data_IF_013197995688
#
_entry.id   IF_013197995688
#
_cell.length_a   1.000
_cell.length_b   1.000
_cell.length_c   1.000
_cell.angle_alpha   90.00
_cell.angle_beta   90.00
_cell.angle_gamma   90.00
#
_symmetry.space_group_name_H-M   'P 1'
#
loop_
_entity.id
_entity.type
_entity.pdbx_description
1 polymer ?
#
# COMPACT_ATOMS: atom_id res chain seq x y z
N UNK A 1 -10.94 9.22 8.51
CA UNK A 1 -11.49 8.17 8.63
C UNK A 1 -11.66 7.34 7.51
N UNK A 2 -11.08 6.45 6.87
CA UNK A 2 -10.61 5.87 5.29
C UNK A 2 -9.22 5.29 5.28
N UNK A 3 -8.37 5.12 6.44
CA UNK A 3 -6.97 4.48 5.99
C UNK A 3 -6.72 3.41 5.87
N UNK A 4 -8.21 2.37 6.10
CA UNK A 4 -8.13 1.16 6.04
C UNK A 4 -8.15 0.40 4.91
N UNK A 5 -8.95 0.96 3.94
CA UNK A 5 -9.63 0.50 2.38
C UNK A 5 -8.24 1.04 1.34
N UNK A 6 -7.10 2.27 1.57
CA UNK A 6 -6.12 1.83 0.60
C UNK A 6 -4.93 1.09 0.95
N UNK A 7 -4.62 0.55 2.32
CA UNK A 7 -3.98 -0.94 2.78
C UNK A 7 -4.44 -2.01 1.71
N UNK A 8 -5.78 -2.31 1.77
CA UNK A 8 -6.30 -3.43 1.08
C UNK A 8 -6.15 -3.34 -0.46
N UNK A 9 -6.41 -1.66 -1.20
CA UNK A 9 -6.06 -1.93 -2.49
C UNK A 9 -4.16 -2.74 -3.01
N UNK A 10 -3.65 -1.75 -2.07
CA UNK A 10 -2.29 -2.02 -2.13
C UNK A 10 -2.24 -3.71 -2.23
N UNK A 11 -2.65 -4.42 -1.09
CA UNK A 11 -2.65 -6.00 -0.82
C UNK A 11 -3.18 -6.75 -1.85
N UNK A 12 -4.27 -6.45 -2.33
CA UNK A 12 -5.09 -6.98 -3.78
C UNK A 12 -3.81 -6.48 -5.33
N UNK A 13 -3.23 -5.70 -5.22
CA UNK A 13 -2.46 -4.86 -6.86
C UNK A 13 -1.46 -6.29 -6.34
N UNK A 14 -0.53 -5.94 -4.74
CA UNK A 14 0.72 -6.88 -4.69
C UNK A 14 0.49 -8.33 -4.93
N UNK A 15 -1.15 -8.57 -4.75
CA UNK A 15 -1.35 -10.32 -4.90
C UNK A 15 -1.11 -10.93 -6.20
N UNK A 16 -1.95 -9.67 -6.61
CA UNK A 16 -2.24 -10.15 -8.56
C UNK A 16 -0.80 -10.06 -9.06
N UNK A 17 0.16 -9.31 -8.78
CA UNK A 17 1.45 -9.21 -9.45
C UNK A 17 2.27 -10.39 -9.15
N UNK A 18 1.97 -10.54 -7.93
CA UNK A 18 3.27 -11.93 -7.26
C UNK A 18 2.34 -13.36 -7.44
N UNK A 19 1.29 -13.53 -7.98
CA UNK A 19 0.46 -15.03 -8.04
C UNK A 19 1.27 -15.07 -9.17
N UNK A 20 1.34 -14.86 -10.30
CA UNK A 20 1.99 -15.42 -11.28
C UNK A 20 3.29 -15.53 -11.31
N UNK A 21 4.37 -15.11 -10.22
CA UNK A 21 5.73 -15.21 -9.73
C UNK A 21 6.07 -16.48 -8.63
N UNK A 22 4.46 -16.49 -7.75
CA UNK A 22 4.70 -18.26 -7.18
C UNK A 22 4.47 -19.03 -7.77
N UNK A 23 3.76 -19.12 -8.90
CA UNK A 23 3.33 -20.51 -10.08
C UNK A 23 5.09 -20.98 -10.60
N UNK A 24 5.75 -20.11 -10.63
CA UNK A 24 6.82 -20.46 -11.32
C UNK A 24 8.40 -20.55 -10.52
N UNK A 25 8.23 -20.10 -9.13
CA UNK A 25 9.09 -19.95 -7.74
C UNK A 25 8.44 -21.66 -7.30
N UNK A 26 7.76 -22.39 -7.44
CA UNK A 26 7.68 -23.67 -6.99
C UNK A 26 9.27 -24.47 -6.70
N UNK A 27 9.71 -24.17 -7.62
CA UNK A 27 10.84 -25.14 -7.62
C UNK A 27 11.88 -24.11 -7.29
N UNK A 28 11.94 -23.25 -7.01
CA UNK A 28 13.28 -22.60 -5.81
C UNK A 28 13.43 -23.16 -4.41
N UNK A 29 14.56 -23.52 -4.02
CA UNK A 29 15.01 -23.53 -2.36
C UNK A 29 14.63 -22.05 -1.82
N UNK A 30 14.21 -22.50 -0.86
CA UNK A 30 13.62 -21.09 -0.28
C UNK A 30 12.00 -20.66 -0.69
N UNK A 31 11.37 -20.97 -1.49
CA UNK A 31 10.03 -20.66 -1.62
C UNK A 31 8.79 -20.57 -0.05
N UNK A 32 9.20 -21.47 0.62
CA UNK A 32 8.55 -21.32 1.80
C UNK A 32 8.83 -20.44 2.91
N UNK A 33 9.96 -19.19 2.67
CA UNK A 33 10.48 -17.98 3.62
C UNK A 33 9.56 -17.11 2.62
N UNK A 34 9.59 -17.03 1.49
CA UNK A 34 8.67 -16.09 0.14
C UNK A 34 7.00 -15.96 0.71
N UNK A 35 6.92 -16.83 0.92
CA UNK A 35 5.47 -17.58 0.90
C UNK A 35 4.59 -17.12 2.40
N UNK A 36 5.78 -17.04 3.63
CA UNK A 36 5.46 -16.49 4.55
C UNK A 36 4.69 -15.35 5.08
N UNK A 37 4.92 -14.17 4.24
CA UNK A 37 3.96 -13.05 4.26
C UNK A 37 3.15 -13.55 3.92
N UNK A 38 2.19 -14.36 2.88
CA UNK A 38 0.63 -14.87 2.02
C UNK A 38 0.74 -15.71 3.09
N UNK A 39 0.79 -16.43 4.09
CA UNK A 39 0.30 -17.05 4.69
C UNK A 39 -0.26 -16.72 6.17
N UNK A 40 0.51 -15.69 6.23
CA UNK A 40 0.39 -14.60 8.02
C UNK A 40 -0.87 -13.86 7.18
N UNK A 41 -0.76 -13.78 6.37
CA UNK A 41 -1.74 -12.88 5.40
C UNK A 41 -3.74 -13.20 5.13
N UNK A 42 -3.65 -14.97 4.97
CA UNK A 42 -4.70 -15.27 4.65
C UNK A 42 -5.29 -15.56 5.70
N UNK A 43 -4.57 -15.28 6.97
CA UNK A 43 -5.46 -15.79 8.84
C UNK A 43 -5.83 -14.73 9.13
N UNK A 44 -5.50 -13.10 8.54
CA UNK A 44 -6.12 -11.96 8.96
C UNK A 44 -7.48 -12.15 7.31
N UNK A 45 -7.30 -12.17 6.65
CA UNK A 45 -8.09 -12.08 5.73
C UNK A 45 -9.74 -11.86 5.75
N UNK A 46 -9.92 -13.64 6.63
CA UNK A 46 -11.08 -14.05 7.05
C UNK A 46 -12.14 -12.59 8.01
N UNK A 47 -11.16 -11.60 9.02
CA UNK A 47 -11.89 -10.39 9.24
C UNK A 47 -11.95 -9.33 8.38
N UNK A 48 -11.51 -9.77 7.45
CA UNK A 48 -12.36 -8.15 6.11
C UNK A 48 -13.35 -7.91 5.70
N UNK A 49 -14.27 -7.44 5.27
CA UNK A 49 -15.42 -6.87 5.04
C UNK A 49 -15.34 -7.09 3.61
N UNK A 50 -16.27 -8.02 3.31
CA UNK A 50 -16.40 -8.42 1.62
C UNK A 50 -16.53 -6.99 0.41
N UNK A 51 -17.44 -6.24 1.34
CA UNK A 51 -17.73 -5.31 0.72
C UNK A 51 -16.51 -4.01 0.54
N UNK A 52 -15.31 -3.92 1.42
CA UNK A 52 -14.21 -3.00 1.48
C UNK A 52 -13.13 -4.06 -0.01
N UNK A 53 -13.39 -4.75 0.51
CA UNK A 53 -12.66 -5.71 -1.05
C UNK A 53 -12.80 -5.77 -2.13
N UNK A 54 -14.35 -5.21 -2.63
CA UNK A 54 -15.12 -5.39 -3.60
C UNK A 54 -14.66 -3.78 -3.89
N UNK A 55 -14.59 -2.74 -2.89
CA UNK A 55 -14.61 -1.51 -3.20
C UNK A 55 -12.93 -0.97 -4.16
N UNK A 56 -12.37 -2.11 -2.91
CA UNK A 56 -10.70 -2.22 -3.37
C UNK A 56 -10.72 -2.10 -4.49
N UNK A 57 -11.04 -3.43 -5.21
CA UNK A 57 -10.95 -4.11 -6.89
C UNK A 57 -11.21 -3.12 -7.69
N UNK A 58 -13.04 -2.84 -7.17
CA UNK A 58 -13.17 -1.43 -8.05
C UNK A 58 -12.31 -0.31 -8.23
N UNK A 59 -11.68 0.33 -7.24
CA UNK A 59 -10.91 1.05 -7.30
C UNK A 59 -9.39 1.33 -7.88
N UNK A 60 -8.93 -0.34 -8.10
CA UNK A 60 -7.66 -0.32 -8.78
C UNK A 60 -8.53 -0.53 -10.33
N UNK A 61 -9.52 -1.05 -10.80
CA UNK A 61 -10.11 -1.67 -12.07
C UNK A 61 -10.12 -0.39 -12.29
N UNK A 62 -10.86 1.02 -12.12
CA UNK A 62 -11.27 2.51 -12.32
C UNK A 62 -9.68 3.04 -12.54
N UNK A 63 -8.80 2.84 -11.98
CA UNK A 63 -7.11 3.30 -12.45
C UNK A 63 -6.49 2.61 -12.99
N UNK A 64 -7.11 1.90 -13.57
CA UNK A 64 -6.65 0.82 -14.79
C UNK A 64 -5.26 0.25 -14.48
N UNK A 65 -4.90 -0.31 -12.91
CA UNK A 65 -4.15 -0.82 -12.17
C UNK A 65 -4.46 -2.55 -12.56
N UNK A 66 -5.30 -2.37 -12.60
CA UNK A 66 -5.32 -4.28 -12.47
C UNK A 66 -7.23 -4.48 -14.00
N UNK A 67 -7.13 -5.23 -14.67
CA UNK A 67 -8.51 -5.38 -14.95
C UNK A 67 -8.90 -6.83 -14.72
N UNK A 68 -10.66 -6.91 -15.15
CA UNK A 68 -11.27 -8.17 -14.64
C UNK A 68 -11.13 -8.51 -16.20
N UNK A 69 -11.16 -9.89 -16.26
CA UNK A 69 -11.52 -10.47 -16.81
C UNK A 69 -12.43 -11.94 -16.71
N UNK A 70 -13.64 -12.02 -17.64
CA UNK A 70 -14.40 -12.94 -16.93
C UNK A 70 -14.13 -14.00 -17.90
N UNK A 71 -14.35 -14.81 -17.54
CA UNK A 71 -13.73 -16.27 -18.14
C UNK A 71 -15.16 -17.23 -17.71
N UNK A 72 -16.58 -17.54 -18.73
CA UNK A 72 -17.82 -18.15 -17.98
C UNK A 72 -17.76 -17.81 -16.37
N UNK A 73 -17.87 -18.43 -15.88
CA UNK A 73 -18.13 -18.22 -14.06
C UNK A 73 -17.03 -17.41 -13.62
N UNK A 74 -16.07 -17.74 -13.98
CA UNK A 74 -14.98 -17.43 -13.19
C UNK A 74 -14.40 -15.83 -13.45
N UNK A 75 -14.38 -14.80 -12.39
CA UNK A 75 -13.65 -13.37 -12.82
C UNK A 75 -11.98 -13.33 -12.49
N UNK A 76 -11.47 -13.17 -13.45
CA UNK A 76 -9.91 -13.00 -13.09
C UNK A 76 -9.32 -12.04 -13.23
N UNK A 77 -8.49 -11.95 -12.20
CA UNK A 77 -8.31 -10.42 -12.50
C UNK A 77 -6.28 -10.28 -12.68
N UNK A 78 -6.42 -9.53 -13.79
CA UNK A 78 -5.14 -9.18 -14.30
C UNK A 78 -4.25 -7.85 -13.66
N UNK A 79 -3.17 -8.41 -14.07
CA UNK A 79 -2.28 -6.65 -13.58
C UNK A 79 -2.46 -5.61 -14.68
N UNK A 80 -2.01 -4.64 -15.12
CA UNK A 80 -1.95 -4.07 -16.05
C UNK A 80 -0.44 -3.47 -16.34
N UNK A 81 0.26 -3.19 -17.51
CA UNK A 81 1.07 -2.64 -17.49
C UNK A 81 1.57 -1.20 -16.09
N UNK A 82 0.69 -0.45 -16.53
CA UNK A 82 0.31 0.49 -15.18
C UNK A 82 0.26 0.25 -13.90
N UNK A 83 0.07 -0.67 -14.03
CA UNK A 83 -0.27 -1.28 -12.42
C UNK A 83 1.48 -2.12 -12.02
N UNK A 84 2.36 -2.49 -12.96
CA UNK A 84 3.03 -3.35 -13.03
C UNK A 84 4.23 -2.57 -12.42
N UNK A 85 4.16 -1.40 -13.38
CA UNK A 85 4.89 0.11 -13.34
C UNK A 85 5.15 0.54 -12.15
N UNK A 86 3.48 0.80 -11.54
CA UNK A 86 3.71 1.53 -10.18
C UNK A 86 3.73 0.49 -9.28
N UNK A 87 3.90 -0.30 -9.42
CA UNK A 87 4.72 -1.86 -7.89
C UNK A 87 5.90 -1.25 -7.98
N UNK A 88 6.64 -1.35 -9.62
CA UNK A 88 8.17 -1.14 -9.94
C UNK A 88 8.35 -0.11 -9.02
N UNK A 89 7.86 0.98 -9.18
CA UNK A 89 8.31 2.42 -8.99
C UNK A 89 7.60 2.67 -7.49
N UNK A 90 7.55 1.48 -6.87
CA UNK A 90 7.07 1.65 -5.36
C UNK A 90 8.32 1.45 -4.50
N UNK A 91 9.28 2.04 -4.62
CA UNK A 91 10.65 2.02 -3.90
C UNK A 91 9.73 2.66 -2.49
N UNK A 92 9.95 1.68 -1.57
CA UNK A 92 9.64 2.36 -0.02
C UNK A 92 10.67 2.74 0.53
N UNK A 93 11.72 2.46 -0.27
CA UNK A 93 13.18 3.14 0.73
C UNK A 93 13.82 4.36 0.21
N UNK A 94 13.19 4.45 -1.52
CA UNK A 94 13.60 5.48 -2.49
C UNK A 94 11.82 6.73 -2.39
N UNK A 95 11.19 6.36 -1.67
CA UNK A 95 9.87 7.66 -1.52
C UNK A 95 10.27 8.56 -1.17
N UNK A 96 10.74 9.42 -2.24
CA UNK A 96 10.82 11.15 -2.19
C UNK A 96 9.28 11.64 -1.71
N UNK A 97 9.41 12.79 -1.27
CA UNK A 97 7.64 13.47 -1.11
C UNK A 97 8.40 14.56 -3.05
N UNK A 98 7.51 15.41 -3.44
CA UNK A 98 7.85 16.50 -4.02
C UNK A 98 7.94 17.59 -3.25
N UNK A 99 9.23 18.06 -3.27
CA UNK A 99 9.55 19.33 -2.61
C UNK A 99 9.06 20.43 -3.74
N UNK A 100 7.75 20.53 -3.46
CA UNK A 100 7.28 21.70 -4.80
C UNK A 100 7.89 22.79 -4.62
N UNK A 101 8.30 23.67 -5.60
CA UNK A 101 8.97 24.76 -5.33
C UNK A 101 8.27 26.03 -5.42
N UNK A 102 6.97 25.77 -4.87
CA UNK A 102 5.98 26.78 -4.33
C UNK A 102 5.21 26.25 -3.42
N UNK A 103 4.85 26.82 -2.16
CA UNK A 103 4.31 26.20 -0.84
C UNK A 103 3.04 27.15 -1.37
N UNK A 104 1.53 26.33 -1.20
CA UNK A 104 0.25 26.95 -1.34
C UNK A 104 -0.18 27.62 -0.08
N UNK A 105 0.86 27.90 1.08
CA UNK A 105 0.43 28.82 1.96
C UNK A 105 -0.65 27.72 3.45
N UNK A 106 -0.44 26.32 2.91
CA UNK A 106 -1.50 25.48 3.98
C UNK A 106 -0.48 24.60 4.46
N UNK A 107 -0.86 24.21 5.60
CA UNK A 107 -0.15 23.06 6.37
C UNK A 107 -0.76 21.38 6.21
N UNK A 108 -0.05 20.41 6.09
CA UNK A 108 -0.39 19.10 5.74
C UNK A 108 -0.31 18.25 6.67
N UNK A 109 -1.10 18.14 7.56
CA UNK A 109 -0.97 17.57 8.83
C UNK A 109 -1.23 16.05 8.97
N UNK A 110 -0.61 15.13 9.53
CA UNK A 110 -0.61 13.50 9.29
C UNK A 110 -0.61 13.55 11.00
N UNK A 111 -1.51 12.71 11.53
CA UNK A 111 -2.05 12.08 12.24
C UNK A 111 -2.38 10.58 12.46
N UNK A 112 -1.62 10.54 13.28
CA UNK A 112 -1.47 8.09 13.11
C UNK A 112 -2.07 7.81 15.31
N UNK A 113 -2.59 7.01 15.14
CA UNK A 113 -3.25 6.78 16.41
C UNK A 113 -2.96 5.20 15.88
N UNK A 114 -1.36 4.79 16.80
CA UNK A 114 -1.18 3.55 16.50
C UNK A 114 -1.12 3.00 17.93
N UNK A 115 -1.53 1.73 18.51
CA UNK A 115 -1.47 1.41 20.08
C UNK A 115 -0.19 1.52 20.33
N UNK A 116 0.08 1.55 22.11
CA UNK A 116 1.84 1.24 22.48
C UNK A 116 1.94 0.23 22.28
N UNK A 117 1.45 -0.99 22.29
CA UNK A 117 1.72 -2.45 22.16
C UNK A 117 2.26 -2.66 20.80
N UNK A 118 2.41 -1.69 20.01
CA UNK A 118 2.85 -1.77 18.75
C UNK A 118 4.11 -0.47 18.54
N UNK A 119 4.32 -0.46 19.30
CA UNK A 119 5.86 0.15 19.47
C UNK A 119 7.08 0.16 18.47
N UNK A 120 7.35 -1.07 17.92
CA UNK A 120 7.49 -1.47 16.59
C UNK A 120 7.58 0.18 15.64
N UNK A 121 6.54 -0.71 14.85
CA UNK A 121 5.76 -0.17 14.04
C UNK A 121 5.21 1.28 14.16
N UNK A 122 5.12 1.89 15.49
CA UNK A 122 5.22 3.15 15.69
C UNK A 122 6.12 3.81 15.20
N UNK A 123 7.50 3.74 16.03
CA UNK A 123 9.01 4.24 15.57
C UNK A 123 9.04 4.09 14.11
N UNK A 124 8.80 2.71 13.43
CA UNK A 124 8.98 2.71 11.62
C UNK A 124 8.58 3.80 11.15
N UNK A 125 7.15 4.54 11.82
CA UNK A 125 6.31 5.00 10.73
C UNK A 125 7.35 6.93 11.03
N UNK A 126 7.36 6.59 12.52
CA UNK A 126 7.79 8.64 12.91
C UNK A 126 8.98 8.52 11.93
N UNK A 127 9.94 7.29 11.80
CA UNK A 127 11.15 7.52 11.53
C UNK A 127 11.34 8.16 9.65
N UNK A 128 10.38 6.90 9.28
CA UNK A 128 9.76 7.53 7.70
C UNK A 128 9.71 8.68 7.23
N UNK A 129 8.41 9.21 8.08
CA UNK A 129 8.20 10.53 7.84
C UNK A 129 8.90 11.39 8.32
N UNK A 130 10.11 11.40 8.91
CA UNK A 130 10.83 12.39 9.39
C UNK A 130 12.20 12.38 8.05
N UNK A 131 12.29 11.11 7.73
CA UNK A 131 13.31 10.66 6.49
C UNK A 131 12.58 11.37 5.34
N UNK A 132 11.26 11.28 4.72
CA UNK A 132 10.39 12.22 4.14
C UNK A 132 10.51 13.47 4.11
N UNK A 133 10.90 14.20 4.82
CA UNK A 133 11.08 15.58 5.66
C UNK A 133 9.83 16.44 6.31
N UNK A 134 8.99 15.44 6.67
CA UNK A 134 8.03 16.05 7.46
C UNK A 134 8.65 16.38 9.03
N UNK A 135 8.17 17.61 9.78
CA UNK A 135 8.30 18.15 10.97
C UNK A 135 7.60 17.34 12.25
N UNK A 136 8.00 16.85 13.03
CA UNK A 136 7.32 16.28 13.72
C UNK A 136 6.45 17.57 15.03
N UNK A 137 5.37 17.48 15.30
CA UNK A 137 4.97 18.74 16.25
C UNK A 137 4.68 17.66 17.72
N UNK A 138 4.17 16.69 17.73
CA UNK A 138 4.39 15.57 18.98
C UNK A 138 5.06 14.01 18.29
N UNK A 139 4.51 12.89 19.50
CA UNK A 139 5.31 11.45 18.80
C UNK A 139 4.21 10.74 17.80
N UNK A 140 3.12 11.74 17.43
CA UNK A 140 1.85 10.95 16.33
C UNK A 140 1.68 11.80 15.72
N UNK A 141 1.83 13.33 15.72
CA UNK A 141 1.52 14.51 14.94
C UNK A 141 2.61 14.81 14.11
N UNK A 142 2.65 14.93 12.99
CA UNK A 142 3.52 15.56 11.86
C UNK A 142 3.07 16.38 10.66
N UNK A 143 3.81 17.78 10.19
CA UNK A 143 3.45 18.51 9.73
C UNK A 143 4.74 18.71 8.54
N UNK A 144 4.25 19.02 6.87
CA UNK A 144 4.89 19.00 6.04
C UNK A 144 3.82 20.26 4.96
N UNK A 145 4.64 21.06 4.73
CA UNK A 145 3.89 22.31 3.95
C UNK A 145 4.04 22.17 2.50
N UNK A 146 4.32 21.32 2.02
CA UNK A 146 3.86 20.69 0.47
C UNK A 146 2.85 19.63 0.19
N UNK A 147 1.89 19.86 -0.92
CA UNK A 147 1.09 19.05 -1.26
C UNK A 147 1.61 17.33 -1.15
N UNK A 148 1.50 16.48 -0.82
CA UNK A 148 2.08 15.23 -0.55
C UNK A 148 0.78 14.13 -0.72
N UNK A 149 -0.19 14.44 -0.86
CA UNK A 149 -1.40 13.71 -0.63
C UNK A 149 -1.52 12.20 -1.48
N UNK A 150 -0.98 12.35 -2.33
CA UNK A 150 -0.40 10.70 -3.52
C UNK A 150 0.40 10.37 -2.87
N UNK A 151 1.43 10.87 -2.63
CA UNK A 151 2.45 9.46 -1.53
C UNK A 151 1.91 9.33 -0.85
N UNK A 152 1.41 9.86 0.40
CA UNK A 152 0.66 9.46 1.29
C UNK A 152 -0.33 8.61 1.57
N UNK A 153 -0.97 8.93 0.64
CA UNK A 153 -2.88 8.31 0.61
C UNK A 153 -2.71 6.82 -0.56
N UNK A 154 -0.96 6.35 -0.86
CA UNK A 154 -1.09 5.13 -1.63
C UNK A 154 -1.32 3.51 -1.06
#
# INVERSE_FOLDING_TARGET
MTLKGKSLTREILFMVAVGPILLSSLFLPNAPQMLKPLIKWRKNWDKIDRRRIHEAIKRLNQKRLIELIERGEEVHIKITANGKQLIRNFDYNNLELPQSKTWDKKWRLVVFDIPNSKNKERRALSKKLKDLGFYPLQESVFIYPYECRDEIDF
#
